data_IF_987710019433
#
_entry.id   IF_987710019433
#
_cell.length_a   1.000
_cell.length_b   1.000
_cell.length_c   1.000
_cell.angle_alpha   90.00
_cell.angle_beta   90.00
_cell.angle_gamma   90.00
#
_symmetry.space_group_name_H-M   'P 1'
#
loop_
_entity.id
_entity.type
_entity.pdbx_description
1 polymer ?
#
# COMPACT_ATOMS: atom_id res chain seq x y z
N UNK A 1 33.38 7.37 -11.91
CA UNK A 1 32.12 7.28 -12.25
C UNK A 1 31.28 8.37 -11.45
N UNK A 2 30.49 8.97 -11.96
CA UNK A 2 29.81 9.60 -11.54
C UNK A 2 28.41 8.89 -10.66
N UNK A 3 28.05 9.25 -9.59
CA UNK A 3 27.04 8.74 -8.71
C UNK A 3 25.63 8.81 -9.68
N UNK A 4 25.17 7.93 -10.45
CA UNK A 4 24.19 8.37 -10.70
C UNK A 4 22.87 8.52 -9.62
N UNK A 5 21.94 9.55 -10.32
CA UNK A 5 21.00 10.72 -8.84
C UNK A 5 20.08 9.50 -9.07
N UNK A 6 19.77 8.62 -7.69
CA UNK A 6 18.52 8.10 -8.12
C UNK A 6 17.26 8.92 -7.78
N UNK A 7 16.35 8.73 -8.83
CA UNK A 7 14.59 8.95 -9.06
C UNK A 7 14.31 9.58 -7.26
N UNK A 8 13.76 10.95 -7.66
CA UNK A 8 13.34 11.77 -6.44
C UNK A 8 11.32 11.00 -6.70
N UNK A 9 11.06 10.26 -5.24
CA UNK A 9 9.81 9.50 -5.31
C UNK A 9 9.13 10.55 -4.56
N UNK A 10 7.88 10.80 -5.49
CA UNK A 10 6.08 11.51 -5.41
C UNK A 10 5.64 10.27 -5.13
N UNK A 11 4.45 10.72 -5.02
CA UNK A 11 2.91 9.97 -5.16
C UNK A 11 2.89 9.32 -6.66
N UNK A 12 2.98 10.47 -7.45
CA UNK A 12 2.02 10.22 -8.66
C UNK A 12 3.38 9.32 -9.47
N UNK A 13 4.84 8.89 -9.21
CA UNK A 13 6.11 8.00 -9.86
C UNK A 13 6.33 7.07 -8.85
N UNK A 14 5.78 6.62 -7.55
CA UNK A 14 6.17 5.76 -6.46
C UNK A 14 6.23 4.52 -7.57
N UNK A 15 4.98 3.57 -8.13
CA UNK A 15 4.88 2.54 -8.40
C UNK A 15 5.55 2.85 -9.95
N UNK A 16 6.17 3.53 -10.67
CA UNK A 16 6.41 3.18 -11.58
C UNK A 16 7.32 2.70 -11.88
N UNK A 17 7.61 1.77 -12.83
CA UNK A 17 8.61 1.03 -13.20
C UNK A 17 10.12 1.61 -13.04
N UNK A 18 10.47 2.87 -13.70
CA UNK A 18 11.59 3.37 -13.24
C UNK A 18 11.85 3.45 -11.71
N UNK A 19 10.58 3.51 -10.83
CA UNK A 19 11.22 3.75 -9.47
C UNK A 19 11.37 1.99 -8.72
N UNK A 20 10.75 1.31 -9.47
CA UNK A 20 10.54 -0.33 -9.12
C UNK A 20 11.99 -0.67 -9.31
N UNK A 21 12.75 -0.56 -10.66
CA UNK A 21 14.25 -0.22 -10.95
C UNK A 21 14.94 0.02 -9.75
N UNK A 22 14.94 1.46 -9.24
CA UNK A 22 15.93 1.93 -8.67
C UNK A 22 15.74 1.45 -6.81
N UNK A 23 14.74 1.24 -6.80
CA UNK A 23 13.95 0.96 -5.13
C UNK A 23 13.65 -0.18 -5.18
N UNK A 24 14.06 -0.91 -4.11
CA UNK A 24 13.11 -2.31 -3.82
C UNK A 24 11.91 -1.62 -2.89
N UNK A 25 10.74 -2.31 -3.03
CA UNK A 25 9.26 -2.44 -2.02
C UNK A 25 9.70 -3.90 -1.54
N UNK A 26 8.93 -3.47 -0.38
CA UNK A 26 8.25 -4.75 0.29
C UNK A 26 7.16 -5.93 -0.84
N UNK A 27 6.34 -5.05 -1.73
CA UNK A 27 5.80 -6.03 -2.54
C UNK A 27 6.58 -6.28 -3.60
N UNK A 28 7.36 -6.01 -4.00
CA UNK A 28 8.68 -6.51 -4.90
C UNK A 28 9.18 -7.73 -3.80
N UNK A 29 9.67 -7.72 -2.78
CA UNK A 29 10.76 -8.57 -1.87
C UNK A 29 9.52 -9.91 -2.07
N UNK A 30 8.12 -9.11 -1.62
CA UNK A 30 7.16 -10.78 -1.64
C UNK A 30 7.17 -11.64 -3.04
N UNK A 31 7.09 -10.51 -3.85
CA UNK A 31 7.34 -11.08 -5.43
C UNK A 31 7.94 -11.69 -5.91
N UNK A 32 9.43 -11.29 -5.44
CA UNK A 32 10.37 -12.28 -5.64
C UNK A 32 10.22 -13.85 -4.79
N UNK A 33 10.03 -13.78 -3.72
CA UNK A 33 9.68 -15.05 -2.94
C UNK A 33 8.82 -16.01 -3.38
N UNK A 34 7.65 -15.40 -4.32
CA UNK A 34 6.92 -15.79 -4.98
C UNK A 34 7.46 -16.69 -6.40
N UNK A 35 8.18 -15.60 -7.02
CA UNK A 35 8.32 -16.22 -8.12
C UNK A 35 9.57 -15.19 -8.77
N UNK A 36 10.64 -15.46 -8.69
CA UNK A 36 12.10 -14.54 -9.24
C UNK A 36 11.65 -14.36 -10.86
N UNK A 37 11.56 -15.27 -11.71
CA UNK A 37 11.47 -15.47 -12.89
C UNK A 37 10.34 -13.70 -13.47
N UNK A 38 8.87 -14.60 -12.74
CA UNK A 38 8.01 -13.17 -13.15
C UNK A 38 8.34 -11.70 -12.68
N UNK A 39 8.93 -11.86 -11.57
CA UNK A 39 9.67 -10.72 -10.42
C UNK A 39 10.39 -9.76 -12.08
N UNK A 40 11.68 -10.15 -12.26
CA UNK A 40 12.53 -9.77 -13.19
C UNK A 40 11.80 -9.96 -14.09
N UNK A 41 10.66 -10.57 -15.24
CA UNK A 41 10.10 -9.93 -16.57
C UNK A 41 9.43 -8.86 -16.54
N UNK A 42 8.39 -8.65 -14.97
CA UNK A 42 7.86 -7.20 -14.17
C UNK A 42 8.71 -6.14 -14.59
N UNK A 43 10.32 -6.24 -14.23
CA UNK A 43 11.54 -5.00 -14.27
C UNK A 43 12.11 -5.09 -15.66
N UNK A 44 11.87 -5.92 -16.18
CA UNK A 44 12.37 -5.56 -17.70
C UNK A 44 11.29 -5.11 -18.39
N UNK A 45 10.02 -4.97 -17.84
CA UNK A 45 8.75 -4.67 -19.09
C UNK A 45 8.09 -5.58 -19.77
N UNK A 46 8.35 -6.90 -19.57
CA UNK A 46 8.04 -8.18 -20.08
C UNK A 46 6.72 -8.50 -19.87
N UNK A 47 6.35 -8.20 -18.67
CA UNK A 47 5.37 -9.17 -17.84
C UNK A 47 4.37 -7.55 -17.29
N UNK A 48 3.11 -7.85 -17.01
CA UNK A 48 2.18 -6.85 -15.94
C UNK A 48 1.36 -7.91 -15.39
N UNK A 49 0.97 -7.62 -14.45
CA UNK A 49 0.04 -8.19 -13.47
C UNK A 49 -1.08 -7.75 -13.43
N UNK A 50 -2.32 -8.48 -14.02
CA UNK A 50 -3.51 -7.95 -14.43
C UNK A 50 -4.21 -7.33 -12.97
N UNK A 51 -4.99 -6.33 -13.14
CA UNK A 51 -5.59 -5.82 -11.85
C UNK A 51 -6.85 -6.56 -11.91
N UNK A 52 -6.46 -7.16 -10.29
CA UNK A 52 -7.60 -8.33 -9.49
C UNK A 52 -9.21 -7.11 -9.27
N UNK A 53 -10.45 -7.45 -9.41
CA UNK A 53 -11.37 -6.77 -8.64
C UNK A 53 -11.11 -6.48 -7.00
N UNK A 54 -10.40 -7.09 -6.45
CA UNK A 54 -9.82 -7.30 -5.08
C UNK A 54 -9.24 -6.88 -5.06
N UNK A 55 -8.15 -6.30 -5.86
CA UNK A 55 -7.15 -5.55 -5.59
C UNK A 55 -7.80 -3.97 -5.59
N UNK A 56 -8.44 -3.69 -6.40
CA UNK A 56 -9.62 -2.42 -6.97
C UNK A 56 -10.24 -2.22 -6.18
N UNK A 57 -10.96 -3.29 -5.01
CA UNK A 57 -11.72 -3.24 -3.90
C UNK A 57 -10.68 -2.13 -2.87
N UNK A 58 -9.86 -3.01 -2.61
CA UNK A 58 -8.38 -2.33 -1.33
C UNK A 58 -8.41 -0.88 -1.92
N UNK A 59 -8.04 -0.74 -3.14
CA UNK A 59 -7.26 0.59 -3.47
C UNK A 59 -8.79 1.32 -3.05
N UNK A 60 -10.00 1.18 -3.54
CA UNK A 60 -11.11 2.27 -3.56
C UNK A 60 -11.35 2.74 -1.90
N UNK A 61 -10.98 1.32 -1.04
CA UNK A 61 -11.15 2.03 0.32
C UNK A 61 -10.07 1.99 0.87
N UNK A 62 -8.69 2.54 0.28
CA UNK A 62 -7.59 3.50 0.54
C UNK A 62 -7.73 4.74 0.17
N UNK A 63 -8.42 4.87 -1.13
CA UNK A 63 -8.52 6.25 -1.65
C UNK A 63 -9.78 7.30 -1.07
N UNK A 64 -10.48 6.34 -0.06
CA UNK A 64 -11.47 7.07 0.62
C UNK A 64 -10.89 7.78 1.80
N UNK A 65 -9.87 6.92 2.07
CA UNK A 65 -8.86 7.85 3.51
C UNK A 65 -7.72 8.18 2.95
N UNK A 66 -7.18 7.92 1.72
CA UNK A 66 -6.30 9.25 1.36
C UNK A 66 -7.13 10.48 0.66
N UNK A 67 -8.65 10.25 0.94
CA UNK A 67 -8.97 11.82 0.17
C UNK A 67 -8.90 12.00 -1.15
N UNK A 68 -8.65 10.34 -2.09
CA UNK A 68 -8.67 10.88 -3.82
C UNK A 68 -9.42 10.00 -3.99
N UNK A 69 -10.86 9.74 -3.72
CA UNK A 69 -11.65 8.76 -3.75
C UNK A 69 -12.60 9.22 -4.91
N UNK A 70 -12.64 10.53 -4.99
CA UNK A 70 -13.14 11.53 -6.50
C UNK A 70 -12.56 10.59 -7.66
N UNK A 71 -11.25 11.07 -7.35
CA UNK A 71 -10.34 10.41 -8.65
C UNK A 71 -10.33 9.12 -8.99
N UNK A 72 -10.51 8.65 -7.95
CA UNK A 72 -10.02 6.90 -8.20
C UNK A 72 -11.64 6.42 -8.78
N UNK A 73 -12.68 7.60 -8.71
CA UNK A 73 -13.96 6.71 -9.26
C UNK A 73 -13.41 7.04 -10.90
N UNK A 74 -13.42 8.59 -10.65
CA UNK A 74 -13.20 9.07 -12.52
C UNK A 74 -11.94 8.21 -13.29
N UNK A 75 -10.83 7.96 -13.00
CA UNK A 75 -10.18 6.62 -13.34
C UNK A 75 -10.41 5.47 -13.55
N UNK A 76 -11.74 5.24 -12.89
CA UNK A 76 -11.88 3.80 -12.51
C UNK A 76 -13.36 3.40 -12.76
N UNK A 77 -13.87 3.73 -13.82
CA UNK A 77 -15.03 3.77 -14.38
C UNK A 77 -16.00 2.46 -14.72
N UNK A 78 -15.31 1.31 -14.61
CA UNK A 78 -15.78 0.14 -14.62
C UNK A 78 -16.16 -0.53 -13.29
N UNK A 79 -15.86 0.43 -12.08
CA UNK A 79 -16.58 -0.22 -10.77
C UNK A 79 -18.02 0.21 -10.64
N UNK A 80 -18.58 0.95 -11.68
CA UNK A 80 -19.73 1.18 -12.00
C UNK A 80 -20.66 0.19 -13.15
N UNK A 81 -22.03 0.33 -12.62
CA UNK A 81 -22.97 -0.89 -13.45
C UNK A 81 -23.70 0.66 -14.79
N UNK A 82 -24.36 -0.10 -15.90
CA UNK A 82 -24.47 0.88 -16.88
C UNK A 82 -25.80 2.23 -16.20
N UNK A 83 -26.02 1.85 -15.03
CA UNK A 83 -27.02 2.92 -14.92
C UNK A 83 -26.23 3.93 -13.29
N UNK A 84 -24.76 3.35 -13.91
CA UNK A 84 -24.35 4.47 -13.29
C UNK A 84 -24.42 3.94 -11.50
N UNK A 85 -24.88 2.91 -11.11
CA UNK A 85 -24.68 2.68 -9.57
C UNK A 85 -23.87 1.74 -9.24
N UNK A 86 -22.97 2.09 -8.25
CA UNK A 86 -21.60 1.10 -7.79
C UNK A 86 -22.30 -0.60 -8.56
N UNK A 87 -21.17 -1.16 -8.78
CA UNK A 87 -20.95 -2.81 -8.43
C UNK A 87 -21.40 -3.18 -7.22
N UNK A 88 -21.73 -4.06 -6.82
CA UNK A 88 -21.63 -4.82 -5.48
C UNK A 88 -20.83 -5.24 -4.28
N UNK A 89 -19.40 -5.23 -5.06
CA UNK A 89 -18.06 -5.42 -4.30
C UNK A 89 -18.09 -3.85 -4.04
N UNK A 90 -17.94 -2.99 -4.72
CA UNK A 90 -17.54 -1.17 -4.07
C UNK A 90 -18.84 -0.79 -3.43
N UNK A 91 -19.82 -1.30 -3.33
CA UNK A 91 -21.63 -1.21 -2.54
C UNK A 91 -20.94 -1.45 -0.82
N UNK A 92 -20.39 -2.77 -0.83
CA UNK A 92 -19.74 -3.39 0.26
C UNK A 92 -18.62 -2.31 0.41
N UNK A 93 -17.67 -2.17 0.00
CA UNK A 93 -16.42 -1.13 0.13
C UNK A 93 -16.93 -0.13 1.03
N UNK A 94 -18.01 0.61 0.41
CA UNK A 94 -18.80 1.81 1.43
C UNK A 94 -19.20 1.53 2.57
N UNK A 95 -19.95 0.06 2.73
CA UNK A 95 -20.31 -0.27 4.04
C UNK A 95 -19.10 -0.41 4.79
N UNK A 96 -18.00 -0.82 4.20
CA UNK A 96 -16.54 -1.28 5.11
C UNK A 96 -16.35 0.47 5.55
N UNK A 97 -16.21 1.14 4.68
CA UNK A 97 -15.85 2.82 4.73
C UNK A 97 -16.32 3.33 5.89
N UNK A 98 -18.12 2.96 6.09
CA UNK A 98 -18.59 3.60 7.31
C UNK A 98 -19.09 2.97 8.58
N UNK A 99 -18.40 1.30 8.45
CA UNK A 99 -18.07 0.54 9.54
C UNK A 99 -16.65 1.18 10.55
N UNK A 100 -15.55 1.94 9.26
CA UNK A 100 -14.33 1.92 9.84
C UNK A 100 -14.43 3.60 10.75
N UNK A 101 -14.78 4.21 9.78
CA UNK A 101 -15.15 5.89 10.16
C UNK A 101 -16.20 5.85 11.73
N UNK A 102 -16.92 4.74 11.61
CA UNK A 102 -17.65 4.75 13.51
C UNK A 102 -16.59 4.38 14.22
N UNK A 103 -15.69 3.61 13.86
CA UNK A 103 -15.02 3.28 15.00
C UNK A 103 -13.97 4.38 15.66
N UNK A 104 -14.14 4.92 16.79
CA UNK A 104 -12.89 5.69 17.12
C UNK A 104 -11.57 5.60 17.08
N UNK A 105 -11.22 3.71 17.33
CA UNK A 105 -9.60 3.24 17.51
C UNK A 105 -9.43 3.53 16.25
N UNK A 106 -9.66 2.91 15.51
CA UNK A 106 -9.67 2.62 14.23
C UNK A 106 -9.66 4.22 12.80
N UNK A 107 -10.04 5.19 13.44
CA UNK A 107 -9.84 6.15 12.73
C UNK A 107 -8.70 7.18 13.13
N UNK A 108 -8.37 6.91 14.67
CA UNK A 108 -7.40 7.02 15.41
C UNK A 108 -6.07 6.80 15.08
N UNK A 109 -5.72 5.57 14.84
CA UNK A 109 -4.71 4.89 13.95
C UNK A 109 -4.63 5.51 12.83
N UNK A 110 -5.62 5.74 11.82
CA UNK A 110 -5.84 6.15 10.54
C UNK A 110 -5.75 7.90 10.06
N UNK A 111 -5.25 8.66 11.59
CA UNK A 111 -5.05 10.01 11.58
C UNK A 111 -3.97 10.56 11.27
N UNK A 112 -2.96 10.11 10.79
CA UNK A 112 -1.70 10.18 10.69
C UNK A 112 -1.47 11.02 9.16
N UNK A 113 -0.10 11.74 9.17
CA UNK A 113 0.28 11.49 7.50
C UNK A 113 -0.05 10.61 6.87
N UNK A 114 -0.77 11.04 5.53
CA UNK A 114 -1.16 10.08 4.35
C UNK A 114 -0.38 9.74 3.44
N UNK A 115 0.10 9.09 3.36
CA UNK A 115 1.01 8.26 1.75
C UNK A 115 2.61 8.54 2.22
N UNK A 116 2.88 8.47 3.20
CA UNK A 116 4.07 9.03 4.05
C UNK A 116 5.62 8.07 3.08
N UNK A 117 6.33 8.80 2.52
CA UNK A 117 7.19 7.95 1.29
C UNK A 117 8.61 8.30 2.10
N UNK A 118 9.02 7.07 2.44
CA UNK A 118 10.31 6.74 2.82
C UNK A 118 11.41 6.16 1.82
N UNK A 119 12.40 6.56 1.42
CA UNK A 119 13.65 5.61 1.21
C UNK A 119 14.91 6.02 2.59
N UNK A 120 15.65 4.64 2.08
CA UNK A 120 16.32 4.15 2.78
C UNK A 120 17.51 3.20 2.26
N UNK A 121 18.56 3.07 2.73
CA UNK A 121 19.40 1.98 2.22
C UNK A 121 20.06 0.68 3.72
N UNK A 122 19.66 -0.29 2.95
CA UNK A 122 19.88 -1.50 3.82
C UNK A 122 20.00 -2.13 3.17
N UNK A 123 20.46 -3.83 3.38
CA UNK A 123 21.26 -4.98 2.84
C UNK A 123 21.22 -4.71 1.48
N UNK A 124 22.36 -4.13 1.14
CA UNK A 124 23.23 -3.41 -0.10
C UNK A 124 22.11 -2.85 -1.41
N UNK A 125 21.17 -3.02 -0.72
CA UNK A 125 19.92 -2.24 -1.78
C UNK A 125 19.26 -0.43 -1.28
N UNK A 126 18.33 -0.08 -2.08
CA UNK A 126 18.12 0.93 -2.30
C UNK A 126 16.54 1.01 -2.08
N UNK A 127 15.97 0.86 -0.84
CA UNK A 127 14.10 0.88 -0.23
C UNK A 127 13.49 1.91 -0.39
N UNK A 128 12.41 1.77 -0.86
CA UNK A 128 11.30 2.78 -0.60
C UNK A 128 10.00 1.92 0.46
N UNK A 129 9.39 2.88 1.14
CA UNK A 129 8.19 2.89 1.36
C UNK A 129 7.25 3.54 1.30
N UNK A 130 5.89 3.11 1.14
CA UNK A 130 4.57 4.24 1.53
C UNK A 130 3.51 3.87 2.45
N UNK A 131 3.51 4.63 3.86
CA UNK A 131 2.84 4.42 4.64
C UNK A 131 1.20 4.99 4.74
N UNK A 132 0.54 4.28 4.93
CA UNK A 132 -1.11 4.41 4.74
C UNK A 132 -1.31 5.74 5.87
N UNK A 133 -0.63 5.37 6.61
CA UNK A 133 -0.55 5.67 7.99
C UNK A 133 0.70 6.35 9.10
N UNK A 134 1.24 7.54 8.88
CA UNK A 134 2.62 7.67 9.75
C UNK A 134 2.07 8.93 10.66
N UNK A 135 1.85 8.40 12.17
CA UNK A 135 1.92 9.35 13.20
C UNK A 135 3.03 9.64 13.95
N UNK A 136 3.51 10.46 13.87
CA UNK A 136 5.28 10.87 14.20
C UNK A 136 5.38 10.62 15.76
N UNK A 137 7.04 10.32 15.82
CA UNK A 137 6.88 9.16 16.91
C UNK A 137 6.33 8.49 17.69
N UNK A 138 5.02 8.11 17.10
CA UNK A 138 4.10 7.01 17.77
C UNK A 138 3.80 5.70 16.94
N UNK A 139 3.75 6.10 15.68
CA UNK A 139 3.18 4.89 15.41
C UNK A 139 3.03 4.32 13.94
N UNK A 140 3.96 3.29 12.80
CA UNK A 140 2.90 2.89 11.57
C UNK A 140 1.94 2.49 11.85
N UNK A 141 0.57 3.45 10.65
CA UNK A 141 -0.82 2.01 10.66
C UNK A 141 -0.59 2.04 9.03
N UNK A 142 -1.00 0.77 8.92
CA UNK A 142 -1.09 0.56 7.48
C UNK A 142 -2.68 -0.58 7.25
N UNK A 143 -3.35 0.08 6.80
CA UNK A 143 -4.91 -0.13 6.09
C UNK A 143 -5.05 -1.83 5.35
N UNK A 144 -5.40 -2.30 5.60
CA UNK A 144 -6.37 -3.55 4.63
C UNK A 144 -7.58 -3.76 4.87
N UNK A 145 -8.47 -4.29 3.55
CA UNK A 145 -9.75 -4.87 3.58
C UNK A 145 -9.10 -6.14 3.58
N UNK A 146 -9.81 -7.26 4.58
CA UNK A 146 -9.42 -8.27 3.91
C UNK A 146 -11.25 -9.42 4.29
N UNK A 147 -11.04 -10.17 3.60
CA UNK A 147 -12.09 -11.47 3.66
C UNK A 147 -12.33 -12.08 4.94
N UNK A 148 -11.54 -12.16 5.74
CA UNK A 148 -10.94 -13.12 7.21
C UNK A 148 -9.97 -12.64 7.60
N UNK A 149 -9.64 -12.78 8.89
CA UNK A 149 -8.43 -12.66 9.91
C UNK A 149 -7.43 -13.53 9.73
N UNK A 150 -7.76 -14.90 9.64
CA UNK A 150 -7.33 -16.43 9.36
C UNK A 150 -6.51 -16.40 7.52
N UNK A 151 -6.82 -15.50 6.99
CA UNK A 151 -6.38 -15.32 5.60
C UNK A 151 -5.17 -14.65 5.99
N UNK A 152 -4.93 -13.93 6.94
CA UNK A 152 -3.88 -12.64 7.16
C UNK A 152 -2.39 -13.32 6.76
N UNK A 153 -1.74 -14.45 7.37
CA UNK A 153 -0.67 -14.53 7.61
C UNK A 153 0.15 -15.38 6.11
N UNK A 154 -1.16 -15.57 5.18
CA UNK A 154 -0.16 -15.90 3.68
C UNK A 154 0.18 -14.81 3.21
N UNK A 155 -0.16 -13.26 3.31
CA UNK A 155 -0.06 -12.27 2.68
C UNK A 155 1.19 -11.69 3.56
N UNK A 156 1.83 -12.46 3.99
CA UNK A 156 3.11 -11.89 5.19
C UNK A 156 3.21 -10.59 5.61
N UNK A 157 2.87 -9.93 6.03
CA UNK A 157 2.41 -8.89 6.68
C UNK A 157 3.06 -8.45 7.85
N UNK A 158 3.89 -9.66 8.18
CA UNK A 158 5.07 -9.68 8.99
C UNK A 158 6.24 -9.03 8.11
N UNK A 159 6.58 -9.59 7.58
CA UNK A 159 7.55 -8.53 6.15
C UNK A 159 7.33 -6.76 6.17
N UNK A 160 6.39 -6.50 5.59
CA UNK A 160 5.68 -5.40 5.81
C UNK A 160 6.51 -4.98 6.90
N UNK A 161 5.84 -5.11 8.00
CA UNK A 161 5.99 -4.54 9.03
C UNK A 161 7.26 -4.19 9.39
N UNK A 162 8.10 -5.35 9.46
CA UNK A 162 9.62 -5.65 9.95
C UNK A 162 10.22 -4.03 8.71
N UNK A 163 10.44 -4.34 7.51
CA UNK A 163 10.67 -3.58 6.45
C UNK A 163 10.42 -1.67 6.73
N UNK A 164 9.19 -1.81 7.12
CA UNK A 164 8.64 -0.51 7.46
C UNK A 164 9.21 0.50 8.94
N UNK A 165 9.35 -0.54 9.97
CA UNK A 165 10.20 -0.11 11.16
C UNK A 165 11.40 0.31 10.88
N UNK A 166 12.00 -0.67 10.09
CA UNK A 166 13.10 -0.36 9.62
C UNK A 166 13.49 1.13 8.99
N UNK A 167 12.67 0.87 7.94
CA UNK A 167 13.02 2.00 7.18
C UNK A 167 12.73 3.52 8.16
N UNK A 168 11.80 3.82 8.89
CA UNK A 168 11.37 4.93 9.87
C UNK A 168 12.60 4.67 11.02
N UNK A 169 12.74 3.78 11.18
CA UNK A 169 14.07 3.94 12.26
C UNK A 169 15.44 4.44 11.48
N UNK A 170 15.77 3.93 10.40
CA UNK A 170 16.90 4.44 9.52
C UNK A 170 16.70 6.37 9.58
N UNK A 171 15.76 6.75 9.20
CA UNK A 171 15.28 7.98 8.74
C UNK A 171 15.20 8.52 10.11
N UNK A 172 14.40 8.42 10.94
CA UNK A 172 14.30 9.21 12.19
C UNK A 172 15.20 8.81 13.57
N UNK A 173 16.16 7.75 13.16
CA UNK A 173 16.74 7.24 14.61
C UNK A 173 15.45 6.46 15.85
N UNK A 174 14.13 6.53 15.71
CA UNK A 174 13.32 5.92 16.38
C UNK A 174 12.46 5.18 15.93
N UNK A 175 12.93 3.64 16.96
CA UNK A 175 11.82 2.11 16.29
C UNK A 175 10.37 2.53 16.47
N UNK A 176 9.68 2.84 15.75
CA UNK A 176 7.99 2.41 16.28
C UNK A 176 7.05 1.64 15.76
N UNK A 177 6.45 1.29 16.97
CA UNK A 177 5.28 0.35 16.32
C UNK A 177 4.59 0.12 15.22
N UNK A 178 4.28 -1.10 14.27
CA UNK A 178 3.65 -1.39 13.26
C UNK A 178 2.29 -1.53 13.66
N UNK A 179 1.27 -0.95 13.23
CA UNK A 179 0.07 -1.88 13.38
C UNK A 179 -0.92 -1.95 12.24
N UNK A 180 -1.28 -3.55 11.86
CA UNK A 180 -2.19 -3.62 10.66
C UNK A 180 -3.81 -3.15 11.02
N UNK A 181 -4.08 -2.37 10.49
CA UNK A 181 -5.51 -1.45 10.88
C UNK A 181 -6.81 -2.95 10.00
N UNK A 182 -7.06 -3.87 10.52
CA UNK A 182 -7.64 -4.59 9.36
C UNK A 182 -9.34 -4.57 9.39
N UNK A 183 -10.09 -4.64 8.40
CA UNK A 183 -11.05 -4.09 8.28
C UNK A 183 -11.68 -5.52 7.63
N UNK A 184 -12.53 -6.59 7.89
CA UNK A 184 -13.00 -7.69 7.37
C UNK A 184 -14.88 -7.53 6.72
N UNK A 185 -14.70 -8.35 6.28
CA UNK A 185 -15.95 -8.04 5.21
C UNK A 185 -17.30 -8.63 6.09
N UNK A 186 -17.29 -9.21 6.92
CA UNK A 186 -17.79 -9.83 7.45
C UNK A 186 -18.51 -8.84 9.18
#
# INVERSE_FOLDING_TARGET
>A
MSKQKLLKLTESNYYSLQADKEYFSVSQFKSFLRCEAATMAYLRGEYQSETTTALLVGSYVDANFEGTLEQFRAENPQIFKKDGSLKAEFSKAEEIIEKIKSDPLFMKFLSGEKQKIITFKEFGANWKIKMDSYIKDVCIADLKTARDIKGLPKWRYDIQGAIYQRGVEKKTKKKLPFYLAVATKE
#
